data_IF_681383075473
#
_entry.id   IF_681383075473
#
_cell.length_a   1.000
_cell.length_b   1.000
_cell.length_c   1.000
_cell.angle_alpha   90.00
_cell.angle_beta   90.00
_cell.angle_gamma   90.00
#
_symmetry.space_group_name_H-M   'P 1'
#
loop_
_entity.id
_entity.type
_entity.pdbx_description
1 polymer ?
#
# COMPACT_ATOMS: atom_id res chain seq x y z
N UNK A 1 -18.33 42.34 -2.66
CA UNK A 1 -17.49 40.76 -3.24
C UNK A 1 -15.97 40.73 -3.30
N UNK A 2 -14.97 40.67 -2.40
CA UNK A 2 -13.46 40.36 -2.14
C UNK A 2 -13.16 39.20 -3.19
N UNK A 3 -13.10 39.24 -4.50
CA UNK A 3 -12.23 38.37 -5.12
C UNK A 3 -10.84 38.89 -5.11
N UNK A 4 -10.08 37.80 -4.26
CA UNK A 4 -8.67 37.72 -4.32
C UNK A 4 -8.13 36.94 -5.33
N UNK A 5 -7.94 38.27 -6.57
CA UNK A 5 -6.92 37.14 -7.77
C UNK A 5 -5.54 36.23 -7.48
N UNK A 6 -5.59 36.58 -6.52
CA UNK A 6 -4.23 35.45 -5.86
C UNK A 6 -4.27 34.45 -5.74
N UNK A 7 -5.72 34.16 -4.93
CA UNK A 7 -6.17 32.81 -4.78
C UNK A 7 -6.20 31.31 -5.04
N UNK A 8 -5.26 31.61 -6.17
CA UNK A 8 -4.58 30.36 -6.88
C UNK A 8 -3.15 30.23 -7.03
N UNK A 9 -2.20 29.47 -5.89
CA UNK A 9 -0.82 29.10 -6.11
C UNK A 9 -1.14 28.01 -6.58
N UNK A 10 -1.29 28.56 -8.16
CA UNK A 10 -1.16 26.99 -8.43
C UNK A 10 -0.13 26.66 -9.26
N UNK A 11 1.19 26.59 -9.16
CA UNK A 11 2.52 26.89 -9.65
C UNK A 11 2.72 26.57 -10.73
N UNK A 12 1.77 25.87 -11.76
CA UNK A 12 1.69 25.69 -12.95
C UNK A 12 2.33 24.26 -13.10
N UNK A 13 2.36 23.56 -11.98
CA UNK A 13 2.71 22.22 -12.27
C UNK A 13 1.11 21.27 -12.17
N UNK A 14 0.65 21.20 -13.61
CA UNK A 14 -0.55 20.22 -13.83
C UNK A 14 -0.10 18.68 -13.20
N UNK A 15 1.18 18.58 -12.30
CA UNK A 15 1.48 17.14 -11.58
C UNK A 15 0.42 17.16 -10.87
N UNK A 16 -0.50 15.76 -11.69
CA UNK A 16 -1.79 15.12 -11.35
C UNK A 16 -1.11 13.72 -9.95
N UNK A 17 -1.74 13.88 -8.79
CA UNK A 17 -1.70 12.75 -7.95
C UNK A 17 -0.98 11.84 -8.49
N UNK A 18 -2.00 11.25 -9.69
CA UNK A 18 -1.49 10.00 -10.79
C UNK A 18 -0.01 9.99 -11.01
N UNK A 19 0.73 11.07 -11.23
CA UNK A 19 1.51 11.20 -12.13
C UNK A 19 2.91 11.12 -10.94
N UNK A 20 2.52 11.97 -10.25
CA UNK A 20 3.61 11.94 -8.92
C UNK A 20 4.08 10.77 -8.08
N UNK A 21 2.51 9.78 -7.72
CA UNK A 21 2.78 8.56 -7.35
C UNK A 21 3.36 7.41 -8.05
N UNK A 22 3.37 7.73 -8.99
CA UNK A 22 4.44 6.67 -9.79
C UNK A 22 6.15 6.22 -9.84
N UNK A 23 6.62 5.49 -10.15
CA UNK A 23 8.00 4.73 -9.71
C UNK A 23 8.05 4.09 -8.28
N UNK A 24 9.88 3.99 -8.17
CA UNK A 24 9.86 3.28 -6.55
C UNK A 24 9.41 4.13 -5.63
N UNK A 25 9.14 3.57 -4.28
CA UNK A 25 9.11 4.12 -3.02
C UNK A 25 10.04 3.18 -2.21
N UNK A 26 10.41 4.03 -1.29
CA UNK A 26 10.75 3.09 -0.11
C UNK A 26 9.63 2.90 0.55
N UNK A 27 9.83 1.92 1.62
CA UNK A 27 8.60 1.83 2.56
C UNK A 27 8.99 1.23 3.76
N UNK A 28 8.41 2.06 4.79
CA UNK A 28 8.63 1.59 6.35
C UNK A 28 7.83 1.88 6.94
N UNK A 29 7.18 0.22 7.00
CA UNK A 29 5.82 -0.73 7.65
C UNK A 29 5.80 -0.62 9.06
N UNK A 30 4.76 -0.37 9.78
CA UNK A 30 4.43 -1.17 10.57
C UNK A 30 3.15 -1.38 11.07
N UNK A 31 3.30 -2.62 10.58
CA UNK A 31 2.68 -3.67 11.22
C UNK A 31 2.01 -4.43 12.34
N UNK A 32 0.88 -4.47 12.88
CA UNK A 32 0.51 -5.18 13.96
C UNK A 32 1.05 -6.87 13.84
N UNK A 33 1.68 -7.22 14.80
CA UNK A 33 2.31 -8.95 14.67
C UNK A 33 1.04 -9.80 14.72
N UNK A 34 1.21 -10.55 13.96
CA UNK A 34 0.45 -11.90 13.91
C UNK A 34 0.87 -13.01 15.07
N UNK A 35 0.36 -14.09 15.96
CA UNK A 35 0.26 -14.55 16.57
C UNK A 35 -0.62 -15.95 15.91
N UNK A 36 0.52 -16.70 15.25
CA UNK A 36 0.25 -18.11 14.57
C UNK A 36 0.19 -18.93 15.07
N UNK A 37 -0.64 -19.73 15.80
CA UNK A 37 0.29 -20.77 17.11
C UNK A 37 0.86 -21.74 16.36
N UNK A 38 0.55 -22.05 14.88
CA UNK A 38 0.86 -23.30 13.97
C UNK A 38 2.69 -22.79 13.41
N UNK A 39 2.89 -21.84 13.81
CA UNK A 39 4.18 -21.29 12.90
C UNK A 39 5.28 -20.90 13.93
N UNK A 40 4.79 -21.70 14.93
CA UNK A 40 5.87 -21.53 16.25
C UNK A 40 6.41 -20.15 16.94
N UNK A 41 6.36 -19.47 16.19
CA UNK A 41 6.74 -18.14 16.11
C UNK A 41 5.87 -16.73 15.62
N UNK A 42 6.01 -15.41 16.58
CA UNK A 42 4.97 -14.41 16.18
C UNK A 42 5.65 -14.08 14.78
N UNK A 43 4.58 -13.97 14.03
CA UNK A 43 5.14 -13.26 12.54
C UNK A 43 5.18 -11.94 12.48
N UNK A 44 6.00 -11.55 12.00
CA UNK A 44 6.07 -9.70 11.68
C UNK A 44 5.79 -9.55 10.04
N UNK A 45 4.81 -8.89 9.82
CA UNK A 45 4.73 -8.60 8.52
C UNK A 45 5.86 -7.45 8.01
N UNK A 46 6.06 -6.28 9.06
CA UNK A 46 7.77 -6.09 8.84
C UNK A 46 8.43 -6.35 8.45
N UNK A 47 8.70 -7.69 8.66
CA UNK A 47 9.87 -8.09 7.90
C UNK A 47 9.67 -9.19 7.04
N UNK A 48 8.58 -9.65 6.32
CA UNK A 48 7.80 -10.16 5.11
C UNK A 48 7.56 -8.92 4.03
N UNK A 49 7.36 -7.88 4.46
CA UNK A 49 6.62 -6.70 3.20
C UNK A 49 8.76 -6.37 2.90
N UNK A 50 9.04 -5.92 1.77
CA UNK A 50 10.11 -5.57 0.69
C UNK A 50 10.42 -3.64 1.38
N UNK A 51 11.36 -3.76 1.24
CA UNK A 51 12.30 -2.49 1.36
C UNK A 51 11.82 -0.86 0.50
N UNK A 52 11.13 -1.62 -0.84
CA UNK A 52 10.64 -0.78 -1.87
C UNK A 52 9.23 -1.29 -1.94
N UNK A 53 8.68 -0.59 -2.90
CA UNK A 53 7.54 -0.75 -3.57
C UNK A 53 7.30 0.02 -5.18
N UNK A 54 7.41 -0.94 -6.48
CA UNK A 54 6.92 0.09 -7.85
C UNK A 54 5.61 0.49 -7.65
N UNK A 55 5.44 1.59 -8.18
CA UNK A 55 3.72 2.02 -8.30
C UNK A 55 4.06 2.41 -10.11
N UNK A 56 2.88 1.61 -10.86
CA UNK A 56 2.78 1.83 -12.08
C UNK A 56 1.34 2.08 -12.38
N UNK A 57 1.06 3.60 -13.55
CA UNK A 57 -0.01 4.08 -14.05
C UNK A 57 -0.62 2.98 -15.36
N UNK A 58 -1.60 2.52 -15.00
CA UNK A 58 -2.65 1.76 -16.16
C UNK A 58 -3.32 2.67 -17.25
N UNK A 59 -3.74 4.45 -16.73
CA UNK A 59 -4.15 5.38 -17.12
C UNK A 59 -5.81 5.20 -16.40
N UNK A 60 -6.39 6.42 -16.87
CA UNK A 60 -8.24 6.24 -15.91
C UNK A 60 -7.34 6.27 -14.89
N UNK A 61 -6.79 6.97 -14.05
CA UNK A 61 -6.57 7.16 -12.17
C UNK A 61 -6.30 5.45 -11.80
N UNK A 62 -6.15 4.70 -12.54
CA UNK A 62 -5.70 3.45 -11.64
C UNK A 62 -4.36 3.08 -12.07
N UNK A 63 -3.95 2.67 -10.53
CA UNK A 63 -2.39 2.34 -9.95
C UNK A 63 -1.82 0.81 -9.67
N UNK A 64 -0.98 0.20 -10.02
CA UNK A 64 -0.81 -0.83 -9.30
C UNK A 64 0.65 -0.69 -9.02
N UNK A 65 0.36 -1.61 -7.65
CA UNK A 65 1.18 -1.46 -6.67
C UNK A 65 2.25 -2.94 -6.44
N UNK A 66 3.33 -2.80 -7.11
CA UNK A 66 3.99 -4.19 -6.99
C UNK A 66 4.51 -4.25 -5.55
N UNK A 67 4.19 -5.09 -4.77
CA UNK A 67 4.94 -5.89 -3.42
C UNK A 67 5.40 -7.04 -3.53
N UNK A 68 6.95 -7.49 -3.11
CA UNK A 68 7.28 -8.55 -3.72
C UNK A 68 6.83 -9.15 -5.11
N UNK A 69 6.76 -10.31 -5.18
CA UNK A 69 5.97 -11.09 -6.27
C UNK A 69 4.84 -10.70 -6.70
N UNK A 70 3.88 -9.75 -6.05
CA UNK A 70 2.27 -9.73 -6.59
C UNK A 70 2.22 -8.22 -6.67
N UNK A 71 0.72 -8.14 -7.49
CA UNK A 71 0.57 -6.83 -7.84
C UNK A 71 -0.27 -6.27 -7.30
N UNK A 72 -0.68 -5.57 -6.92
CA UNK A 72 -2.09 -4.78 -6.04
C UNK A 72 -2.85 -3.53 -6.63
N UNK A 73 -4.07 -3.82 -7.54
CA UNK A 73 -4.54 -2.95 -8.12
C UNK A 73 -5.23 -2.02 -7.01
N UNK A 74 -4.88 -0.56 -7.45
CA UNK A 74 -5.56 0.84 -6.85
C UNK A 74 -5.94 2.12 -7.62
N UNK A 75 -7.04 2.73 -7.20
CA UNK A 75 -7.25 3.93 -7.67
C UNK A 75 -7.04 5.17 -6.69
N UNK A 76 -6.74 6.29 -7.37
CA UNK A 76 -5.69 7.52 -7.13
C UNK A 76 -6.68 8.74 -7.87
N UNK A 77 -7.22 9.27 -6.82
CA UNK A 77 -7.93 10.84 -7.17
C UNK A 77 -7.05 11.90 -7.35
N UNK A 78 -7.71 13.44 -7.46
CA UNK A 78 -6.99 14.26 -7.72
C UNK A 78 -6.25 15.21 -6.11
N UNK A 79 -6.69 14.52 -5.83
CA UNK A 79 -6.08 14.91 -4.11
C UNK A 79 -5.13 13.96 -3.62
N UNK A 80 -5.12 13.09 -4.34
CA UNK A 80 -3.81 11.96 -4.19
C UNK A 80 -4.43 10.93 -3.06
N UNK A 81 -5.51 10.81 -2.50
CA UNK A 81 -6.13 9.63 -1.84
C UNK A 81 -6.24 8.60 -2.79
N UNK A 82 -5.74 7.42 -2.41
CA UNK A 82 -5.38 6.39 -2.75
C UNK A 82 -6.82 4.79 -2.04
N UNK A 83 -7.05 4.59 -2.82
CA UNK A 83 -8.03 3.26 -2.69
C UNK A 83 -7.66 1.96 -3.25
N UNK A 84 -7.32 0.40 -2.46
CA UNK A 84 -6.87 -0.73 -2.73
C UNK A 84 -8.33 -1.06 -2.29
N UNK A 85 -8.70 -1.69 -3.57
CA UNK A 85 -10.04 -2.41 -3.14
C UNK A 85 -9.66 -4.01 -2.46
N UNK A 86 -10.45 -4.71 -1.57
CA UNK A 86 -9.95 -6.24 -1.26
C UNK A 86 -9.77 -7.18 -2.79
N UNK A 87 -8.49 -7.47 -2.59
CA UNK A 87 -7.89 -8.25 -3.79
C UNK A 87 -6.77 -9.35 -2.88
N UNK A 88 -6.72 -10.66 -3.62
CA UNK A 88 -6.55 -11.69 -3.08
C UNK A 88 -4.66 -11.55 -3.77
N UNK A 89 -3.53 -11.85 -2.66
CA UNK A 89 -2.55 -12.22 -2.97
C UNK A 89 -1.85 -13.65 -2.27
N UNK A 90 -0.89 -13.77 -2.86
CA UNK A 90 0.00 -14.67 -2.23
C UNK A 90 1.66 -14.62 -1.35
N UNK A 91 1.35 -14.72 -0.17
CA UNK A 91 2.89 -14.50 0.41
C UNK A 91 3.63 -15.28 1.02
N UNK A 92 4.75 -15.07 0.71
CA UNK A 92 5.85 -16.24 1.74
C UNK A 92 5.45 -15.96 3.34
N UNK A 93 4.90 -16.90 4.17
CA UNK A 93 4.83 -16.27 5.86
C UNK A 93 5.91 -16.66 6.13
N UNK A 94 7.29 -16.16 5.84
CA UNK A 94 8.52 -16.24 6.42
C UNK A 94 9.88 -17.22 6.10
N UNK A 95 9.79 -17.49 4.76
CA UNK A 95 10.64 -17.86 3.82
C UNK A 95 10.08 -19.56 3.81
N UNK A 96 9.74 -19.80 4.53
CA UNK A 96 8.91 -21.54 4.71
C UNK A 96 8.66 -22.31 2.93
N UNK A 97 9.13 -21.01 1.91
CA UNK A 97 8.24 -21.61 0.62
C UNK A 97 7.03 -22.32 0.90
N UNK A 98 6.00 -21.87 1.53
CA UNK A 98 4.37 -21.75 1.62
C UNK A 98 3.50 -20.48 1.29
N UNK A 99 3.01 -20.42 0.12
CA UNK A 99 2.13 -19.54 -0.54
C UNK A 99 0.93 -19.65 0.18
N UNK A 100 0.98 -18.48 1.40
CA UNK A 100 -0.82 -18.45 1.69
C UNK A 100 -1.90 -17.09 1.34
N UNK A 101 -2.59 -17.66 0.73
CA UNK A 101 -4.14 -17.08 0.25
C UNK A 101 -4.03 -15.65 1.24
N UNK A 102 -3.53 -14.37 0.75
CA UNK A 102 -3.49 -13.47 1.72
C UNK A 102 -4.74 -12.55 0.99
N UNK A 103 -5.90 -11.85 1.68
CA UNK A 103 -6.46 -10.82 1.33
C UNK A 103 -5.63 -9.27 1.52
N UNK A 104 -5.82 -8.66 0.94
CA UNK A 104 -5.18 -7.06 0.66
C UNK A 104 -5.95 -6.26 0.58
N UNK A 105 -6.30 -5.27 1.41
CA UNK A 105 -7.87 -3.86 1.19
C UNK A 105 -7.05 -2.83 1.86
N UNK A 106 -7.12 -1.54 1.47
CA UNK A 106 -6.74 -0.66 2.46
C UNK A 106 -6.85 0.67 1.75
N UNK A 107 -6.58 2.07 2.30
CA UNK A 107 -7.04 3.48 1.46
C UNK A 107 -4.76 4.20 1.76
N UNK A 108 -4.63 4.65 1.27
CA UNK A 108 -3.31 5.87 1.57
C UNK A 108 -3.70 7.21 1.09
N UNK A 109 -2.83 8.44 1.30
CA UNK A 109 -2.39 9.24 0.61
C UNK A 109 -0.94 9.69 -0.12
N UNK A 110 -0.63 9.84 -1.45
CA UNK A 110 0.28 10.95 -1.99
C UNK A 110 -0.15 12.12 -1.20
N UNK A 111 1.30 12.45 -0.67
CA UNK A 111 1.14 13.84 -0.05
C UNK A 111 1.61 15.08 -0.62
N UNK A 112 3.20 14.47 -1.62
CA UNK A 112 3.82 15.26 -2.10
C UNK A 112 4.92 14.12 -3.22
N UNK A 113 5.60 14.88 -4.28
CA UNK A 113 6.17 13.92 -4.96
C UNK A 113 7.53 13.26 -4.40
N UNK A 114 7.44 12.95 -2.92
CA UNK A 114 8.53 12.48 -2.17
C UNK A 114 8.25 11.93 -0.72
N UNK A 115 6.67 12.11 -0.45
CA UNK A 115 5.66 11.17 0.40
C UNK A 115 4.26 10.99 0.43
N UNK A 116 4.23 9.84 1.26
CA UNK A 116 2.85 9.11 1.20
C UNK A 116 3.05 8.49 2.14
N UNK A 117 1.66 8.23 3.11
CA UNK A 117 1.23 7.24 3.52
C UNK A 117 0.18 6.01 2.96
N UNK A 118 0.27 4.70 3.11
CA UNK A 118 -0.78 4.03 3.48
C UNK A 118 -1.39 3.04 4.30
N UNK A 119 -2.13 2.73 4.44
CA UNK A 119 -2.94 1.85 5.82
C UNK A 119 -3.56 0.20 4.88
N UNK A 120 -2.77 -0.64 5.02
CA UNK A 120 -3.18 -1.92 4.28
C UNK A 120 -3.59 -2.76 5.40
N UNK A 121 -4.71 -3.43 5.22
CA UNK A 121 -5.25 -4.65 6.39
C UNK A 121 -4.78 -5.97 5.31
N UNK A 122 -4.04 -6.60 5.76
CA UNK A 122 -3.42 -8.62 4.96
C UNK A 122 -4.11 -8.82 5.91
N UNK A 123 -5.26 -9.61 5.72
CA UNK A 123 -5.93 -10.99 6.25
C UNK A 123 -5.76 -12.24 5.40
N UNK A 124 -4.92 -12.81 6.34
CA UNK A 124 -4.68 -14.56 5.85
C UNK A 124 -6.08 -15.80 6.58
N UNK A 125 -6.20 -16.59 5.43
CA UNK A 125 -7.01 -17.65 5.76
C UNK A 125 -6.02 -18.97 6.34
N UNK A 126 -6.18 -19.46 7.57
CA UNK A 126 -5.07 -20.42 7.88
C UNK A 126 -5.93 -21.87 8.57
N UNK A 127 -5.92 -22.74 7.49
CA UNK A 127 -6.25 -23.83 7.91
C UNK A 127 -6.25 -24.42 9.41
N UNK A 128 -7.55 -24.78 10.12
CA UNK A 128 -7.48 -25.05 11.34
C UNK A 128 -7.68 -23.67 12.38
N UNK A 129 -6.38 -22.74 12.15
CA UNK A 129 -6.89 -21.17 12.92
C UNK A 129 -8.04 -20.71 12.95
N UNK A 130 -8.51 -20.49 11.16
CA UNK A 130 -9.29 -19.41 11.16
C UNK A 130 -8.81 -17.95 10.69
N UNK A 131 -9.20 -16.92 10.42
CA UNK A 131 -9.02 -15.89 9.80
C UNK A 131 -8.24 -14.86 10.92
N UNK A 132 -7.16 -14.71 10.14
CA UNK A 132 -5.88 -13.55 11.39
C UNK A 132 -5.89 -12.33 10.04
N UNK A 133 -5.72 -11.00 10.87
CA UNK A 133 -5.76 -10.28 10.03
C UNK A 133 -4.77 -9.31 11.41
N UNK A 134 -3.82 -8.36 9.74
CA UNK A 134 -2.64 -7.52 10.62
C UNK A 134 -2.62 -6.21 9.78
N UNK A 135 -2.99 -5.11 10.65
CA UNK A 135 -3.29 -3.54 9.84
C UNK A 135 -2.15 -2.82 9.96
N UNK A 136 -1.15 -2.84 8.58
CA UNK A 136 0.11 -1.94 8.55
C UNK A 136 -0.03 -0.64 8.14
N UNK A 137 0.55 0.44 8.96
CA UNK A 137 0.65 2.03 8.37
C UNK A 137 2.08 1.46 7.90
N UNK A 138 2.47 2.61 6.67
CA UNK A 138 3.11 2.65 6.11
C UNK A 138 3.53 3.33 5.30
N UNK A 139 4.56 4.42 5.92
CA UNK A 139 4.93 5.23 5.46
C UNK A 139 6.01 5.10 3.98
N UNK A 140 5.25 6.21 2.98
CA UNK A 140 6.48 5.97 1.55
C UNK A 140 7.07 7.46 1.53
N UNK A 141 8.78 7.06 1.16
CA UNK A 141 9.11 8.14 0.95
C UNK A 141 10.01 8.03 -0.43
N UNK A 142 10.97 9.17 -1.44
CA UNK A 142 11.19 8.78 -2.26
C UNK A 142 12.86 9.52 -2.52
#
# INVERSE_FOLDING_TARGET
MNYNSNATSNDGSCLIAYDIAQGLWNINPNCDDLDIPLLGDMFSLNDALPESIEVDGSGGNIIFIEISDNQVEGSIDNDGNVIVSSQSLQLDMGGMGLDFPVSVSGSGSIIDANSGTMNLTFSFDIPFVGTQSSSCEIILDK
#
